data_IF_448782482502
#
_entry.id   IF_448782482502
#
_cell.length_a   1.000
_cell.length_b   1.000
_cell.length_c   1.000
_cell.angle_alpha   90.00
_cell.angle_beta   90.00
_cell.angle_gamma   90.00
#
_symmetry.space_group_name_H-M   'P 1'
#
loop_
_entity.id
_entity.type
_entity.pdbx_description
1 polymer ?
#
# COMPACT_ATOMS: atom_id res chain seq x y z
N UNK A 1 -7.30 13.20 17.25
CA UNK A 1 -6.39 13.74 17.19
C UNK A 1 -6.92 14.44 15.47
N UNK A 2 -6.96 15.28 14.96
CA UNK A 2 -6.99 15.41 13.80
C UNK A 2 -6.09 15.51 12.43
N UNK A 3 -6.10 14.85 11.57
CA UNK A 3 -5.08 14.33 10.71
C UNK A 3 -5.42 15.31 9.45
N UNK A 4 -4.42 16.04 8.86
CA UNK A 4 -4.84 16.79 7.50
C UNK A 4 -4.71 15.60 6.73
N UNK A 5 -3.59 15.21 6.73
CA UNK A 5 -2.99 13.79 5.33
C UNK A 5 -2.55 12.81 6.15
N UNK A 6 -2.86 11.69 5.53
CA UNK A 6 -2.37 10.28 5.99
C UNK A 6 -1.78 9.53 4.27
N UNK A 7 -0.24 9.13 4.39
CA UNK A 7 0.28 8.39 3.39
C UNK A 7 -0.19 6.77 3.92
N UNK A 8 -0.53 6.20 3.19
CA UNK A 8 -0.78 4.66 2.90
C UNK A 8 0.05 4.29 1.96
N UNK A 9 0.60 3.74 2.20
CA UNK A 9 1.89 2.58 1.34
C UNK A 9 1.10 1.09 1.25
N UNK A 10 1.27 0.96 0.25
CA UNK A 10 0.11 -0.42 -0.76
C UNK A 10 1.71 -1.81 -0.80
N UNK A 11 1.44 -2.87 0.18
CA UNK A 11 2.49 -3.61 0.16
C UNK A 11 2.55 -4.38 -0.69
N UNK A 12 3.70 -4.97 -1.62
CA UNK A 12 4.09 -5.03 -2.95
C UNK A 12 5.30 -7.11 -2.14
N UNK A 13 5.60 -7.85 -3.13
CA UNK A 13 5.86 -9.35 -2.79
C UNK A 13 7.70 -8.84 -1.98
N UNK A 14 7.91 -9.69 -1.14
CA UNK A 14 9.02 -9.41 -0.61
C UNK A 14 9.34 -11.53 -0.64
N UNK A 15 11.10 -11.44 -0.34
CA UNK A 15 11.02 -12.66 -0.21
C UNK A 15 11.18 -13.77 0.48
N UNK A 16 11.06 -14.91 1.17
CA UNK A 16 10.87 -15.57 2.34
C UNK A 16 11.71 -15.37 3.37
N UNK A 17 12.51 -14.89 3.25
CA UNK A 17 13.65 -14.34 4.63
C UNK A 17 13.42 -12.58 4.56
N UNK A 18 11.99 -12.02 4.60
CA UNK A 18 11.31 -10.88 4.59
C UNK A 18 12.35 -9.88 4.15
N UNK A 19 12.98 -9.90 3.13
CA UNK A 19 13.75 -8.90 2.12
C UNK A 19 12.41 -8.21 1.45
N UNK A 20 12.52 -6.88 1.47
CA UNK A 20 11.64 -6.00 0.53
C UNK A 20 12.37 -6.68 -0.82
N UNK A 21 11.31 -6.65 -1.77
CA UNK A 21 11.37 -6.41 -3.20
C UNK A 21 11.40 -4.89 -3.71
N UNK A 22 12.32 -5.05 -4.88
CA UNK A 22 12.57 -3.63 -5.86
C UNK A 22 11.36 -2.67 -5.67
N UNK A 23 10.42 -3.50 -5.92
CA UNK A 23 8.72 -2.89 -5.79
C UNK A 23 8.31 -1.84 -4.66
N UNK A 24 8.53 -2.79 -3.61
CA UNK A 24 8.41 -2.35 -2.22
C UNK A 24 9.35 -1.51 -1.50
N UNK A 25 10.79 -1.27 -2.14
CA UNK A 25 11.07 -0.17 -1.55
C UNK A 25 11.15 1.10 -2.36
N UNK A 26 10.82 1.02 -3.92
CA UNK A 26 10.41 2.26 -4.38
C UNK A 26 9.30 2.64 -3.83
N UNK A 27 8.17 2.19 -3.60
CA UNK A 27 6.97 2.61 -2.17
C UNK A 27 7.49 3.28 -1.49
N UNK A 28 8.12 2.55 -0.53
CA UNK A 28 8.99 2.85 0.28
C UNK A 28 9.27 4.44 0.49
N UNK A 29 10.52 4.31 -0.70
CA UNK A 29 11.49 4.96 -0.97
C UNK A 29 10.56 6.60 -1.14
N UNK A 30 9.75 6.57 -2.18
CA UNK A 30 8.49 7.73 -2.41
C UNK A 30 7.77 7.42 -1.55
N UNK A 31 7.11 7.39 -0.38
CA UNK A 31 6.83 7.55 1.04
C UNK A 31 7.47 8.42 1.74
N UNK A 32 8.82 7.70 2.34
CA UNK A 32 9.67 8.64 2.79
C UNK A 32 9.86 10.10 2.09
N UNK A 33 10.22 10.27 0.57
CA UNK A 33 10.16 11.20 0.22
C UNK A 33 9.66 12.12 0.48
N UNK A 34 7.75 12.02 0.27
CA UNK A 34 6.79 12.96 0.66
C UNK A 34 6.63 12.96 2.33
N UNK A 35 7.11 12.60 3.16
CA UNK A 35 7.00 12.38 4.37
C UNK A 35 8.31 13.79 4.74
N UNK A 36 9.71 13.79 4.04
CA UNK A 36 10.29 14.85 4.36
C UNK A 36 9.91 15.93 3.94
N UNK A 37 8.91 15.69 2.74
CA UNK A 37 8.13 17.52 2.39
C UNK A 37 7.55 17.63 3.33
N UNK A 38 6.54 17.05 4.24
CA UNK A 38 5.43 17.50 5.15
C UNK A 38 5.89 15.98 5.80
N UNK A 39 5.70 16.59 7.34
CA UNK A 39 5.81 15.32 7.97
C UNK A 39 4.63 14.81 8.50
N UNK A 40 3.87 13.34 8.12
CA UNK A 40 2.45 13.15 8.37
C UNK A 40 2.50 11.86 9.02
N UNK A 41 1.26 11.23 9.57
CA UNK A 41 1.23 9.83 9.75
C UNK A 41 1.27 8.87 8.75
N UNK A 42 1.57 7.71 8.84
CA UNK A 42 2.11 7.01 7.88
C UNK A 42 1.52 5.32 8.74
N UNK A 43 0.50 5.05 7.26
CA UNK A 43 -0.01 3.55 7.15
C UNK A 43 0.10 2.89 6.47
N UNK A 44 1.06 1.27 6.54
CA UNK A 44 1.58 0.77 6.05
C UNK A 44 0.86 -0.67 6.00
N UNK A 45 0.75 -1.01 4.80
CA UNK A 45 -0.63 -2.37 4.55
C UNK A 45 0.77 -3.94 4.27
N UNK A 46 -0.18 -4.72 4.51
CA UNK A 46 0.28 -6.00 3.79
C UNK A 46 0.77 -6.97 5.59
N UNK A 47 -0.16 -8.05 4.96
CA UNK A 47 -0.20 -9.34 6.10
C UNK A 47 0.91 -10.46 5.17
N UNK A 48 0.22 -11.61 4.87
CA UNK A 48 0.83 -12.65 4.69
C UNK A 48 0.12 -13.28 3.57
N UNK A 49 0.71 -14.22 2.79
CA UNK A 49 0.23 -14.85 1.23
C UNK A 49 1.26 -15.67 0.90
N UNK A 50 0.59 -16.74 0.19
CA UNK A 50 1.34 -17.68 -0.71
C UNK A 50 2.18 -17.05 -1.95
N UNK A 51 1.54 -15.61 -2.65
CA UNK A 51 2.10 -15.81 -3.62
C UNK A 51 2.78 -13.98 -3.08
N UNK A 52 2.41 -13.43 -2.08
CA UNK A 52 3.08 -12.00 -1.34
C UNK A 52 4.09 -11.77 -0.66
N UNK A 53 3.77 -12.99 0.43
CA UNK A 53 4.96 -12.51 1.72
C UNK A 53 4.77 -14.18 2.82
N UNK A 54 5.57 -14.82 1.98
CA UNK A 54 5.96 -15.81 3.01
C UNK A 54 6.58 -15.79 3.88
N UNK A 55 7.48 -14.62 4.38
CA UNK A 55 8.40 -14.63 5.46
C UNK A 55 7.20 -14.76 6.95
N UNK A 56 8.06 -15.06 7.94
CA UNK A 56 7.43 -14.96 9.60
C UNK A 56 6.96 -13.50 9.64
N UNK A 57 7.34 -12.55 9.09
CA UNK A 57 6.86 -10.77 9.73
C UNK A 57 5.89 -10.85 8.65
N UNK A 58 5.16 -9.87 9.18
CA UNK A 58 4.05 -9.43 8.29
C UNK A 58 4.64 -8.15 7.39
N UNK A 59 4.00 -8.05 6.24
CA UNK A 59 4.89 -7.07 5.00
C UNK A 59 5.20 -5.78 5.48
N UNK A 60 3.32 -5.64 6.42
CA UNK A 60 3.61 -3.99 6.71
C UNK A 60 4.54 -3.54 7.79
N UNK A 61 4.44 -4.70 8.49
CA UNK A 61 6.42 -4.45 9.62
C UNK A 61 7.62 -4.34 8.92
N UNK A 62 8.07 -4.93 7.86
CA UNK A 62 8.61 -4.52 7.27
C UNK A 62 9.05 -3.48 6.28
N UNK A 63 7.94 -2.90 6.16
CA UNK A 63 7.56 -1.61 5.45
C UNK A 63 7.76 -0.20 6.63
N UNK A 64 7.49 -0.91 7.61
CA UNK A 64 7.27 0.38 8.55
C UNK A 64 9.14 0.20 9.02
N UNK A 65 9.78 -1.01 9.25
CA UNK A 65 10.85 -1.25 9.82
C UNK A 65 12.22 -0.52 8.74
N UNK A 66 11.42 -0.59 7.59
CA UNK A 66 12.61 0.41 6.55
C UNK A 66 12.48 1.76 6.46
N UNK A 67 11.27 2.37 6.92
CA UNK A 67 10.78 3.63 6.95
C UNK A 67 11.45 4.30 8.00
N UNK A 68 11.18 3.51 9.71
CA UNK A 68 12.42 3.54 10.75
C UNK A 68 13.69 4.03 10.40
N UNK A 69 14.54 2.72 9.42
CA UNK A 69 15.51 2.88 8.74
C UNK A 69 15.94 4.06 8.21
N UNK A 70 14.98 4.64 7.57
CA UNK A 70 15.01 6.08 6.53
C UNK A 70 15.22 7.60 7.70
N UNK A 71 14.65 6.96 9.02
CA UNK A 71 14.80 8.12 9.74
C UNK A 71 13.41 8.42 10.48
N UNK A 72 12.03 8.17 9.74
CA UNK A 72 10.84 8.23 10.34
C UNK A 72 10.53 8.14 11.98
N UNK A 73 10.03 8.56 12.42
CA UNK A 73 9.66 8.08 14.08
C UNK A 73 8.96 7.62 14.33
N UNK A 74 9.01 5.98 15.55
CA UNK A 74 7.88 5.22 15.48
C UNK A 74 6.41 6.03 16.25
N UNK A 75 6.23 7.48 16.60
CA UNK A 75 5.00 8.03 16.75
C UNK A 75 3.75 8.20 15.09
N UNK A 76 4.71 8.46 14.09
CA UNK A 76 4.42 8.88 12.86
C UNK A 76 3.39 7.58 12.60
N UNK A 77 3.41 6.35 13.01
CA UNK A 77 2.80 5.49 12.09
C UNK A 77 1.48 4.86 13.25
N UNK A 78 0.31 4.83 12.29
CA UNK A 78 -0.70 4.09 12.67
C UNK A 78 -0.82 3.03 13.01
N UNK A 79 -1.43 1.70 13.39
CA UNK A 79 -1.86 0.40 13.82
C UNK A 79 -1.16 -0.16 12.48
N UNK A 80 -0.72 -1.34 11.79
CA UNK A 80 -0.16 -1.66 10.75
C UNK A 80 -1.75 -2.51 10.13
N UNK A 81 -2.35 -2.39 8.51
CA UNK A 81 -2.91 -2.93 8.17
C UNK A 81 -2.47 -4.42 7.46
N UNK A 82 -2.97 -5.40 8.61
CA UNK A 82 -2.64 -7.04 8.06
C UNK A 82 -3.47 -7.51 7.09
N UNK A 83 -2.84 -7.17 5.69
CA UNK A 83 -3.68 -7.33 4.24
C UNK A 83 -3.45 -8.39 3.44
N UNK A 84 -3.84 -9.51 3.30
CA UNK A 84 -3.66 -10.32 1.83
C UNK A 84 -3.46 -10.11 0.34
N UNK A 85 -4.53 -9.19 0.38
CA UNK A 85 -4.70 -8.79 -1.11
C UNK A 85 -4.90 -6.97 -0.98
N UNK A 86 -5.12 -6.46 -2.19
CA UNK A 86 -5.86 -5.30 -2.84
C UNK A 86 -6.86 -5.16 -1.91
N UNK A 87 -8.19 -5.61 -1.76
CA UNK A 87 -9.26 -5.55 -1.37
C UNK A 87 -9.36 -5.18 0.25
N UNK A 88 -8.38 -6.19 0.95
CA UNK A 88 -7.92 -6.12 2.11
C UNK A 88 -7.34 -5.23 2.69
N UNK A 89 -6.17 -4.83 2.09
CA UNK A 89 -5.67 -3.43 2.02
C UNK A 89 -6.49 -2.06 2.85
N UNK A 90 -7.46 -2.05 1.66
CA UNK A 90 -8.70 -1.15 1.68
C UNK A 90 -9.48 -1.50 2.90
N UNK A 91 -9.84 -2.76 3.13
CA UNK A 91 -10.83 -2.91 4.24
C UNK A 91 -10.03 -2.63 5.52
N UNK A 92 -9.22 -3.51 5.38
CA UNK A 92 -8.24 -3.61 6.83
C UNK A 92 -7.75 -1.68 7.40
N UNK A 93 -7.29 -1.20 6.33
CA UNK A 93 -7.07 0.35 5.96
C UNK A 93 -8.80 1.26 6.86
N UNK A 94 -9.67 0.44 6.48
CA UNK A 94 -11.11 1.48 6.61
C UNK A 94 -11.43 0.85 8.30
N UNK A 95 -10.95 -0.10 8.74
CA UNK A 95 -11.21 -0.54 10.17
C UNK A 95 -9.89 0.48 11.30
N UNK A 96 -8.85 0.34 10.61
CA UNK A 96 -8.14 1.70 11.29
C UNK A 96 -8.28 3.29 11.35
N UNK A 97 -9.00 3.21 10.47
CA UNK A 97 -9.00 4.93 9.71
C UNK A 97 -10.27 5.22 10.56
N UNK A 98 -11.36 4.47 10.85
CA UNK A 98 -12.80 5.02 11.26
C UNK A 98 -12.04 5.08 12.83
N UNK A 99 -10.89 4.82 13.69
CA UNK A 99 -10.68 5.60 14.76
C UNK A 99 -9.79 7.13 14.76
N UNK A 100 -10.01 7.49 14.03
CA UNK A 100 -8.79 8.77 13.77
C UNK A 100 -10.17 9.77 12.99
N UNK A 101 -9.69 11.33 12.73
CA UNK A 101 -10.38 12.09 12.15
C UNK A 101 -9.41 12.68 10.98
N UNK A 102 -9.27 11.72 10.03
CA UNK A 102 -8.58 12.13 8.75
C UNK A 102 -9.09 12.79 7.59
N UNK A 103 -8.80 14.17 6.97
CA UNK A 103 -9.24 14.60 5.95
C UNK A 103 -8.78 13.87 4.63
N UNK A 104 -7.36 13.55 4.37
CA UNK A 104 -7.54 13.19 2.77
C UNK A 104 -6.43 11.55 2.85
N UNK A 105 -6.23 10.92 2.21
CA UNK A 105 -5.56 9.49 2.13
C UNK A 105 -4.83 9.81 0.90
N UNK A 106 -3.60 10.23 1.29
CA UNK A 106 -2.56 9.87 0.10
C UNK A 106 -1.69 8.17 0.12
N UNK A 107 -2.52 7.86 -0.75
CA UNK A 107 -2.25 6.34 -1.00
C UNK A 107 -1.22 5.99 -2.27
N UNK A 108 0.00 5.11 -1.76
CA UNK A 108 0.93 5.47 -2.58
C UNK A 108 1.38 3.95 -3.22
N UNK A 109 0.81 3.31 -4.40
CA UNK A 109 1.27 1.90 -5.01
C UNK A 109 2.25 2.17 -6.16
N UNK A 110 2.02 1.26 -7.10
CA UNK A 110 2.71 1.22 -8.52
C UNK A 110 1.89 1.63 -9.37
N UNK A 111 2.89 2.57 -10.43
CA UNK A 111 1.85 3.19 -11.39
C UNK A 111 1.15 1.85 -12.30
N UNK A 112 1.58 0.99 -12.78
CA UNK A 112 0.91 -0.27 -13.21
C UNK A 112 -0.56 -0.54 -12.61
N UNK A 113 -0.37 -0.24 -11.28
CA UNK A 113 -1.46 -1.42 -9.86
C UNK A 113 -2.34 -0.37 -10.05
N UNK A 114 -2.08 1.12 -10.45
CA UNK A 114 -3.20 2.33 -10.15
C UNK A 114 -4.59 2.32 -10.42
N UNK A 115 -4.78 1.71 -11.57
CA UNK A 115 -6.30 1.27 -11.58
C UNK A 115 -6.72 0.39 -11.11
N UNK A 116 -6.39 -0.55 -10.89
CA UNK A 116 -7.01 -1.34 -9.76
C UNK A 116 -7.23 -0.86 -8.58
N UNK A 117 -6.14 -0.27 -7.51
CA UNK A 117 -6.30 0.49 -6.38
C UNK A 117 -7.34 1.36 -6.49
N UNK A 118 -7.57 2.56 -7.63
CA UNK A 118 -8.58 3.18 -7.51
C UNK A 118 -9.90 2.40 -7.56
N UNK A 119 -10.17 1.52 -8.49
CA UNK A 119 -11.35 0.92 -8.74
C UNK A 119 -11.66 0.22 -7.04
N UNK A 120 -10.67 -0.07 -6.15
CA UNK A 120 -10.99 -0.92 -5.29
C UNK A 120 -11.04 0.25 -3.85
N UNK A 121 -10.25 1.31 -3.80
CA UNK A 121 -10.41 2.58 -2.90
C UNK A 121 -11.54 3.32 -3.02
N UNK A 122 -11.56 3.73 -4.08
CA UNK A 122 -12.59 4.57 -4.51
C UNK A 122 -14.23 4.57 -4.02
N UNK A 123 -14.65 2.73 -3.91
CA UNK A 123 -15.79 2.12 -3.23
C UNK A 123 -15.44 2.10 -1.74
N UNK A 124 -14.56 1.64 -1.21
CA UNK A 124 -14.55 1.01 -0.08
C UNK A 124 -14.24 2.15 1.02
N UNK A 125 -13.33 3.01 0.69
CA UNK A 125 -12.62 4.25 1.75
C UNK A 125 -13.41 5.69 0.66
N UNK A 126 -14.81 5.47 0.17
CA UNK A 126 -15.79 6.39 -0.01
C UNK A 126 -15.42 7.86 0.84
N UNK A 127 -15.68 7.37 1.94
CA UNK A 127 -16.17 8.96 2.87
C UNK A 127 -14.20 9.68 2.78
N UNK A 128 -13.50 9.55 2.68
CA UNK A 128 -12.31 9.91 2.41
C UNK A 128 -11.96 10.96 1.44
N UNK A 129 -11.38 12.18 1.17
CA UNK A 129 -10.90 12.42 -0.16
C UNK A 129 -9.46 11.61 -0.23
N UNK A 130 -8.94 11.28 -1.46
CA UNK A 130 -8.25 10.24 -1.64
C UNK A 130 -7.32 10.89 -3.11
N UNK A 131 -6.12 11.13 -2.79
CA UNK A 131 -4.81 11.00 -3.71
C UNK A 131 -4.17 9.94 -3.99
N UNK A 132 -4.05 9.71 -5.45
CA UNK A 132 -2.99 8.40 -5.62
C UNK A 132 -1.65 8.62 -6.21
N UNK A 133 -1.12 7.83 -6.19
CA UNK A 133 0.23 8.24 -6.37
C UNK A 133 0.91 6.95 -6.64
N UNK A 134 0.81 6.80 -7.83
CA UNK A 134 1.44 5.72 -8.94
C UNK A 134 3.19 6.19 -8.92
N UNK A 135 4.19 4.73 -8.51
CA UNK A 135 5.71 5.10 -8.46
C UNK A 135 5.72 3.92 -9.72
N UNK A 136 6.94 5.11 -10.32
CA UNK A 136 7.46 4.82 -11.28
C UNK A 136 8.93 3.20 -10.97
N UNK A 137 8.76 2.17 -11.33
CA UNK A 137 9.56 1.31 -11.36
C UNK A 137 11.08 1.65 -12.90
N UNK A 138 11.78 0.36 -12.47
CA UNK A 138 12.90 0.30 -13.29
C UNK A 138 12.02 -0.31 -14.45
N UNK A 139 12.23 -0.40 -15.56
CA UNK A 139 11.43 -1.32 -17.14
C UNK A 139 12.11 -2.76 -16.75
N UNK A 140 13.43 -3.01 -16.63
CA UNK A 140 13.98 -3.86 -16.90
C UNK A 140 13.69 -5.27 -15.64
N UNK A 141 12.73 -4.63 -14.54
CA UNK A 141 12.32 -5.68 -13.83
C UNK A 141 11.74 -7.21 -14.15
N UNK A 142 11.91 -8.52 -14.29
CA UNK A 142 11.72 -9.74 -14.95
C UNK A 142 10.58 -9.49 -14.59
N UNK A 143 10.20 -9.42 -13.02
CA UNK A 143 8.43 -9.65 -12.76
C UNK A 143 7.72 -8.51 -13.71
N UNK A 144 7.53 -7.50 -13.72
CA UNK A 144 6.87 -6.42 -14.18
C UNK A 144 6.11 -6.91 -15.13
N UNK A 145 6.23 -7.46 -16.04
CA UNK A 145 5.45 -7.85 -17.53
C UNK A 145 4.59 -8.76 -16.66
N UNK A 146 4.16 -10.19 -15.74
CA UNK A 146 3.60 -10.67 -15.41
C UNK A 146 2.41 -9.62 -14.38
N UNK A 147 3.19 -8.88 -13.66
CA UNK A 147 2.18 -7.87 -12.98
C UNK A 147 1.36 -7.34 -13.58
N UNK A 148 2.03 -6.65 -14.76
CA UNK A 148 1.25 -5.62 -15.72
C UNK A 148 -0.31 -7.45 -16.48
N UNK A 149 -0.07 -8.18 -16.50
CA UNK A 149 -0.79 -8.98 -17.26
C UNK A 149 -1.49 -9.36 -15.82
N UNK A 150 -1.27 -9.97 -14.74
CA UNK A 150 -2.26 -9.96 -13.76
C UNK A 150 -3.22 -8.67 -12.96
N UNK A 151 -2.50 -7.30 -13.50
CA UNK A 151 -3.66 -6.68 -13.54
C UNK A 151 -4.58 -6.40 -14.29
N UNK A 152 -4.48 -6.49 -15.61
CA UNK A 152 -5.55 -6.84 -16.44
C UNK A 152 -6.62 -7.40 -16.33
N UNK A 153 -6.00 -9.21 -16.00
CA UNK A 153 -7.02 -9.89 -15.50
C UNK A 153 -8.05 -10.03 -14.25
N UNK A 154 -7.16 -8.99 -13.21
CA UNK A 154 -7.88 -8.48 -12.03
C UNK A 154 -8.76 -7.60 -11.94
N UNK A 155 -8.42 -6.25 -12.79
CA UNK A 155 -9.24 -5.16 -13.41
C UNK A 155 -10.82 -5.77 -14.07
N UNK A 156 -10.73 -6.57 -15.33
CA UNK A 156 -11.53 -7.56 -16.44
C UNK A 156 -12.67 -8.00 -15.06
N UNK A 157 -11.92 -8.83 -13.92
CA UNK A 157 -12.95 -9.28 -13.59
C UNK A 157 -13.50 -8.57 -12.16
N UNK A 158 -12.94 -7.74 -11.54
CA UNK A 158 -13.77 -6.57 -11.23
C UNK A 158 -14.63 -5.54 -11.78
N UNK A 159 -14.72 -4.86 -13.18
CA UNK A 159 -15.62 -4.52 -13.83
C UNK A 159 -16.77 -5.62 -14.21
N UNK A 160 -16.40 -6.91 -14.46
CA UNK A 160 -17.26 -7.84 -14.72
C UNK A 160 -18.49 -8.44 -13.48
N UNK A 161 -17.82 -8.18 -12.57
CA UNK A 161 -18.19 -8.85 -11.35
C UNK A 161 -18.69 -8.24 -10.14
N UNK A 162 -17.56 -7.21 -9.98
CA UNK A 162 -17.56 -6.29 -8.55
C UNK A 162 -16.45 -6.88 -7.63
N UNK A 163 -16.21 -6.18 -6.70
CA UNK A 163 -15.21 -6.44 -5.66
C UNK A 163 -14.84 -7.77 -4.93
N UNK A 164 -16.05 -8.14 -5.05
CA UNK A 164 -16.15 -9.86 -4.01
C UNK A 164 -16.09 -11.20 -4.97
N UNK A 165 -15.37 -11.11 -6.09
CA UNK A 165 -15.54 -12.16 -7.24
C UNK A 165 -13.91 -12.87 -6.45
#
# INVERSE_FOLDING_TARGET
MYIPKLLIVLGSPNTPNGQLGQIALDRVNYCFHLFEQEPKPILCTGGFGNHFNLSPWPHAELLKNKLLQLGVNDDYFLPLALSANTVEDATKSLAILQNYAVATLQIITSNYHLERVKLIFDIILSSWDREYFGVEHVADLPELASLMAHEQKAIAQIKNNGLYY
#
